data_IF_242158416840
#
_entry.id   IF_242158416840
#
_cell.length_a   1.000
_cell.length_b   1.000
_cell.length_c   1.000
_cell.angle_alpha   90.00
_cell.angle_beta   90.00
_cell.angle_gamma   90.00
#
_symmetry.space_group_name_H-M   'P 1'
#
loop_
_entity.id
_entity.type
_entity.pdbx_description
1 polymer ?
#
# COMPACT_ATOMS: atom_id res chain seq x y z
N UNK A 1 16.13 -0.63 -0.59
CA UNK A 1 17.13 0.04 -1.35
C UNK A 1 18.50 -0.22 -0.77
N UNK A 2 19.89 -0.48 -1.44
CA UNK A 2 20.57 -1.20 -1.09
C UNK A 2 21.75 -0.19 0.22
N UNK A 3 21.49 0.68 0.05
CA UNK A 3 22.56 1.93 0.65
C UNK A 3 23.70 2.06 0.12
N UNK A 4 24.15 2.05 -1.01
CA UNK A 4 25.66 2.29 -0.98
C UNK A 4 25.40 3.92 -2.23
N UNK A 5 26.57 4.38 -2.34
CA UNK A 5 26.84 5.60 -2.32
C UNK A 5 27.48 5.70 -3.84
N UNK A 6 27.79 6.66 -4.34
CA UNK A 6 28.29 6.76 -6.18
C UNK A 6 30.00 7.12 -5.49
N UNK A 7 29.87 7.61 -4.42
CA UNK A 7 31.39 7.67 -4.00
C UNK A 7 31.94 6.81 -3.53
N UNK A 8 31.20 5.93 -2.69
CA UNK A 8 31.99 5.12 -2.47
C UNK A 8 32.06 3.71 -2.77
N UNK A 9 31.15 3.64 -3.65
CA UNK A 9 30.78 2.11 -4.71
C UNK A 9 31.02 2.68 -6.41
N UNK A 10 31.33 3.50 -6.65
CA UNK A 10 31.97 3.88 -7.97
C UNK A 10 30.43 3.69 -8.80
N UNK A 11 29.21 3.38 -8.00
CA UNK A 11 27.58 3.43 -9.23
C UNK A 11 27.51 3.78 -9.83
N UNK A 12 26.81 3.37 -10.88
CA UNK A 12 25.88 4.18 -12.00
C UNK A 12 24.98 4.49 -11.25
N UNK A 13 24.15 5.18 -11.48
CA UNK A 13 23.00 5.92 -11.47
C UNK A 13 22.06 5.77 -12.99
N UNK A 14 20.72 4.87 -12.24
CA UNK A 14 19.94 5.30 -13.90
C UNK A 14 18.54 5.91 -13.31
N UNK A 15 17.97 6.64 -14.05
CA UNK A 15 16.79 6.76 -13.85
C UNK A 15 15.36 5.64 -14.12
N UNK A 16 14.79 5.85 -13.20
CA UNK A 16 13.41 4.55 -12.88
C UNK A 16 11.95 5.00 -13.05
N UNK A 17 10.69 4.26 -12.94
CA UNK A 17 9.75 5.00 -12.45
C UNK A 17 9.23 4.49 -11.05
N UNK A 18 9.03 5.19 -10.28
CA UNK A 18 8.85 4.49 -8.34
C UNK A 18 7.24 3.53 -8.93
N UNK A 19 5.93 3.81 -9.33
CA UNK A 19 5.18 3.07 -9.57
C UNK A 19 5.23 2.87 -11.55
N UNK A 20 5.73 1.46 -11.58
CA UNK A 20 5.79 0.54 -13.49
C UNK A 20 4.75 1.61 -13.89
N UNK A 21 5.14 1.34 -15.06
CA UNK A 21 4.53 1.98 -16.43
C UNK A 21 2.74 1.16 -16.40
N UNK A 22 2.83 -0.16 -16.55
CA UNK A 22 2.26 -0.75 -16.66
C UNK A 22 1.45 -0.67 -15.72
N UNK A 23 1.42 -0.50 -14.69
CA UNK A 23 0.67 -0.13 -12.87
C UNK A 23 0.22 1.43 -13.39
N UNK A 24 0.55 2.42 -14.45
CA UNK A 24 -0.07 3.28 -14.99
C UNK A 24 0.70 4.59 -14.05
N UNK A 25 1.98 4.27 -13.97
CA UNK A 25 2.36 4.92 -13.59
C UNK A 25 3.21 6.09 -14.52
N UNK A 26 2.78 7.07 -14.58
CA UNK A 26 3.26 8.24 -15.70
C UNK A 26 4.80 8.23 -15.72
N UNK A 27 5.51 8.81 -16.67
CA UNK A 27 6.50 9.90 -16.81
C UNK A 27 6.81 11.43 -16.24
N UNK A 28 6.70 11.16 -15.31
CA UNK A 28 6.73 12.73 -14.63
C UNK A 28 7.34 12.85 -13.04
N UNK A 29 8.31 14.19 -12.85
CA UNK A 29 9.44 13.94 -11.56
C UNK A 29 9.12 13.29 -10.76
N UNK A 30 7.22 13.28 -10.19
CA UNK A 30 6.78 13.17 -8.75
C UNK A 30 7.35 11.05 -8.74
N UNK A 31 7.10 10.60 -9.92
CA UNK A 31 7.07 9.34 -9.92
C UNK A 31 8.37 8.62 -10.64
N UNK A 32 9.45 9.52 -10.76
CA UNK A 32 10.71 9.20 -11.02
C UNK A 32 11.98 9.22 -10.00
N UNK A 33 12.65 8.68 -9.80
CA UNK A 33 13.83 8.66 -9.11
C UNK A 33 15.18 7.83 -9.49
N UNK A 34 15.96 8.02 -9.28
CA UNK A 34 17.72 8.05 -9.76
C UNK A 34 17.94 6.67 -8.37
N UNK A 35 18.10 5.21 -9.21
CA UNK A 35 18.53 4.35 -8.64
C UNK A 35 19.21 3.42 -9.69
N UNK A 36 20.54 2.73 -8.50
CA UNK A 36 21.35 1.97 -9.46
C UNK A 36 20.91 0.65 -9.89
N UNK A 37 21.61 0.19 -10.68
CA UNK A 37 21.45 -0.87 -11.49
C UNK A 37 20.77 -1.80 -11.18
N UNK A 38 21.65 -2.05 -9.68
CA UNK A 38 21.15 -3.44 -8.80
C UNK A 38 19.85 -3.25 -8.02
N UNK A 39 19.35 -2.27 -7.60
CA UNK A 39 18.22 -2.03 -7.03
C UNK A 39 17.24 -1.94 -8.23
N UNK A 40 17.19 -1.27 -9.53
CA UNK A 40 16.18 -1.55 -10.23
C UNK A 40 15.51 -2.68 -10.89
N UNK A 41 16.75 -4.04 -10.62
CA UNK A 41 16.81 -5.17 -11.27
C UNK A 41 16.25 -6.03 -9.62
N UNK A 42 16.36 -5.75 -8.90
CA UNK A 42 15.58 -6.28 -7.41
C UNK A 42 14.01 -5.99 -7.42
N UNK A 43 14.09 -4.18 -8.03
CA UNK A 43 12.28 -4.10 -8.20
C UNK A 43 11.94 -4.45 -9.00
N UNK A 44 12.02 -4.47 -10.51
CA UNK A 44 11.59 -5.30 -11.36
C UNK A 44 11.23 -6.48 -11.38
N UNK A 45 11.82 -7.39 -10.50
CA UNK A 45 11.97 -8.63 -10.15
C UNK A 45 10.61 -9.12 -8.70
N UNK A 46 10.66 -7.90 -8.10
CA UNK A 46 9.59 -8.00 -7.16
C UNK A 46 8.70 -7.46 -7.57
N UNK A 47 8.29 -6.75 -8.95
CA UNK A 47 6.95 -6.44 -9.59
C UNK A 47 6.48 -7.61 -10.73
N UNK A 48 7.10 -8.45 -11.12
CA UNK A 48 7.12 -9.43 -11.90
C UNK A 48 6.10 -10.70 -10.91
N UNK A 49 6.34 -10.73 -10.15
CA UNK A 49 5.36 -11.70 -9.11
C UNK A 49 3.82 -11.00 -9.37
N UNK A 50 3.79 -10.03 -9.52
CA UNK A 50 1.79 -9.56 -9.67
C UNK A 50 1.33 -9.52 -10.79
N UNK A 51 0.25 -9.47 -11.14
CA UNK A 51 0.10 -9.31 -12.24
C UNK A 51 -0.86 -7.95 -12.75
N UNK A 52 0.18 -7.50 -13.94
CA UNK A 52 -0.39 -6.26 -14.36
C UNK A 52 -1.63 -5.62 -14.67
N UNK A 53 -2.68 -6.12 -15.11
CA UNK A 53 -4.08 -5.75 -15.20
C UNK A 53 -4.30 -5.28 -13.82
N UNK A 54 -4.55 -6.50 -12.75
CA UNK A 54 -5.02 -6.23 -11.84
C UNK A 54 -4.49 -4.92 -10.76
N UNK A 55 -3.01 -4.74 -11.15
CA UNK A 55 -2.45 -3.62 -10.27
C UNK A 55 -2.97 -2.42 -10.79
N UNK A 56 -2.78 -2.65 -12.42
CA UNK A 56 -3.75 -1.41 -12.71
C UNK A 56 -4.70 -0.76 -12.28
N UNK A 57 -5.83 -1.82 -12.15
CA UNK A 57 -6.82 -1.33 -11.45
C UNK A 57 -6.54 -0.90 -9.98
N UNK A 58 -6.34 -1.79 -9.27
CA UNK A 58 -5.53 -0.76 -7.94
C UNK A 58 -5.57 0.42 -7.80
N UNK A 59 -4.20 0.39 -9.10
CA UNK A 59 -3.70 1.92 -8.64
C UNK A 59 -4.34 3.04 -9.16
N UNK A 60 -5.56 2.69 -10.19
CA UNK A 60 -6.14 3.18 -10.54
C UNK A 60 -7.28 4.10 -9.06
N UNK A 61 -7.34 3.65 -8.32
CA UNK A 61 -8.46 3.98 -7.31
C UNK A 61 -7.78 5.45 -6.81
N UNK A 62 -8.54 6.44 -6.30
CA UNK A 62 -7.68 8.05 -5.76
C UNK A 62 -7.47 7.70 -4.24
N UNK A 63 -8.72 7.12 -3.58
CA UNK A 63 -8.33 6.66 -2.15
C UNK A 63 -7.78 5.68 -1.70
N UNK A 64 -7.09 5.91 -0.50
CA UNK A 64 -6.15 5.25 0.29
C UNK A 64 -6.74 4.04 0.64
N UNK A 65 -7.85 4.10 1.44
CA UNK A 65 -8.58 2.69 1.25
C UNK A 65 -9.24 1.83 0.45
N UNK A 66 -9.54 2.58 -0.72
CA UNK A 66 -10.05 1.91 -1.72
C UNK A 66 -8.46 0.89 -2.21
N UNK A 67 -7.86 1.60 -2.80
CA UNK A 67 -6.44 0.89 -3.05
C UNK A 67 -5.76 -0.43 -1.86
N UNK A 68 -5.99 0.15 -0.91
CA UNK A 68 -5.90 -0.95 0.62
C UNK A 68 -6.74 -2.57 0.60
N UNK A 69 -8.32 -1.69 0.73
CA UNK A 69 -9.12 -2.87 0.38
C UNK A 69 -8.93 -3.48 -0.89
N UNK A 70 -8.97 -3.34 -1.70
CA UNK A 70 -9.00 -4.07 -3.19
C UNK A 70 -7.67 -4.64 -3.27
N UNK A 71 -6.58 -4.22 -3.07
CA UNK A 71 -5.33 -5.32 -2.87
C UNK A 71 -5.54 -6.50 -1.89
N UNK A 72 -6.40 -6.48 -0.89
CA UNK A 72 -6.82 -7.34 0.16
C UNK A 72 -7.57 -7.85 -0.48
N UNK A 73 -9.04 -8.11 -1.18
CA UNK A 73 -9.41 -8.27 -2.18
C UNK A 73 -9.53 -9.40 -3.00
N UNK A 74 -8.14 -8.88 -3.63
CA UNK A 74 -7.31 -9.56 -4.88
C UNK A 74 -6.77 -10.92 -3.80
N UNK A 75 -6.00 -11.10 -2.65
CA UNK A 75 -6.02 -11.66 -1.96
C UNK A 75 -6.85 -12.48 -0.93
N UNK A 76 -8.24 -12.33 -1.05
CA UNK A 76 -8.92 -12.89 0.31
C UNK A 76 -9.03 -14.09 0.60
N UNK A 77 -8.52 -14.45 1.87
CA UNK A 77 -8.04 -15.67 2.39
C UNK A 77 -6.84 -15.78 2.69
N UNK A 78 -6.00 -15.00 1.88
CA UNK A 78 -4.50 -15.30 1.19
C UNK A 78 -3.68 -14.36 2.46
N UNK A 79 -2.42 -14.17 3.05
CA UNK A 79 -1.76 -13.68 3.50
C UNK A 79 -0.68 -12.31 2.54
N UNK A 80 -1.48 -11.26 2.65
CA UNK A 80 -0.75 -10.18 1.71
C UNK A 80 0.58 -9.66 2.48
N UNK A 81 1.72 -9.61 2.14
CA UNK A 81 2.64 -8.89 2.46
C UNK A 81 2.27 -7.28 2.81
N UNK A 82 3.26 -7.03 3.80
CA UNK A 82 3.12 -5.44 4.31
C UNK A 82 3.95 -4.64 3.49
N UNK A 83 4.59 -5.15 2.96
CA UNK A 83 5.25 -4.06 1.57
C UNK A 83 4.81 -3.81 0.38
N UNK A 84 3.85 -4.93 0.61
CA UNK A 84 2.82 -4.60 -0.75
C UNK A 84 1.65 -3.74 -0.31
N UNK A 85 1.48 -3.52 0.71
CA UNK A 85 0.67 -2.52 1.35
C UNK A 85 1.26 -1.25 1.30
N UNK A 86 2.02 -0.85 1.91
CA UNK A 86 2.96 0.16 2.12
C UNK A 86 3.31 0.58 0.70
N UNK A 87 3.53 0.36 -0.14
CA UNK A 87 3.47 0.45 -1.84
C UNK A 87 2.40 0.86 -2.02
N UNK A 88 1.17 0.31 -2.16
CA UNK A 88 -0.08 1.06 -2.87
C UNK A 88 -0.65 1.84 -2.10
N UNK A 89 -0.52 1.90 -0.90
CA UNK A 89 -1.13 3.29 -0.43
C UNK A 89 -0.53 4.21 -0.22
N UNK A 90 0.94 4.41 -0.94
CA UNK A 90 1.51 5.66 -1.18
C UNK A 90 1.98 5.81 -2.46
N UNK A 91 1.31 5.29 -3.29
CA UNK A 91 1.25 5.33 -5.14
C UNK A 91 0.93 6.22 -5.58
N UNK A 92 -0.42 6.94 -4.86
CA UNK A 92 -0.69 8.52 -5.34
C UNK A 92 -0.29 9.43 -4.59
N UNK A 93 -0.11 9.26 -3.39
CA UNK A 93 0.68 10.28 -2.17
C UNK A 93 1.07 9.74 -1.22
N UNK A 94 2.24 10.73 -0.86
CA UNK A 94 2.82 9.66 0.47
C UNK A 94 1.76 9.69 1.74
N UNK A 95 1.94 8.54 2.34
CA UNK A 95 0.63 8.03 3.69
C UNK A 95 1.64 7.82 4.84
N UNK A 96 2.29 8.78 5.76
CA UNK A 96 3.53 8.61 6.41
C UNK A 96 2.88 7.46 8.04
N UNK A 97 1.01 7.42 7.82
CA UNK A 97 0.57 6.20 8.55
C UNK A 97 -0.34 5.38 8.09
N UNK A 98 0.11 4.61 7.23
CA UNK A 98 -0.21 4.14 5.99
C UNK A 98 -1.09 2.43 6.99
N UNK A 99 -0.65 2.80 7.85
CA UNK A 99 -1.32 1.19 8.95
C UNK A 99 -2.58 1.48 9.84
N UNK A 100 -2.84 3.19 9.90
CA UNK A 100 -3.54 3.82 10.49
C UNK A 100 -5.14 3.64 9.26
N UNK A 101 -4.56 4.26 7.76
CA UNK A 101 -5.37 3.54 6.64
C UNK A 101 -6.09 2.69 6.76
N UNK A 102 -5.04 0.87 6.96
CA UNK A 102 -5.97 0.07 7.01
C UNK A 102 -6.40 -0.51 8.58
N UNK A 103 -6.36 0.20 9.46
CA UNK A 103 -7.05 -0.13 10.95
C UNK A 103 -8.72 0.66 10.44
N UNK A 104 -8.57 1.59 9.89
CA UNK A 104 -10.10 2.24 9.82
C UNK A 104 -10.42 1.70 8.69
N UNK A 105 -10.37 0.75 7.73
CA UNK A 105 -11.11 -0.70 7.33
C UNK A 105 -11.89 -1.75 7.75
N UNK A 106 -11.23 -1.50 8.89
CA UNK A 106 -12.23 -2.51 10.25
C UNK A 106 -13.22 -1.61 10.77
N UNK A 107 -13.30 -0.30 10.75
CA UNK A 107 -14.48 0.47 11.61
C UNK A 107 -15.72 -0.09 11.48
N UNK A 108 -16.51 -0.13 12.37
CA UNK A 108 -18.39 -0.69 11.92
C UNK A 108 -18.76 0.23 10.50
N UNK A 109 -18.84 1.42 10.38
CA UNK A 109 -18.81 1.76 9.01
C UNK A 109 -18.59 1.75 7.84
N UNK A 110 -17.36 0.55 7.83
CA UNK A 110 -16.68 -0.18 6.56
C UNK A 110 -17.12 -1.97 6.93
N UNK A 111 -16.43 -2.34 7.89
CA UNK A 111 -16.52 -3.88 8.15
C UNK A 111 -16.07 -4.86 8.00
N UNK A 112 -14.70 -3.96 7.26
CA UNK A 112 -13.74 -5.40 6.69
C UNK A 112 -13.07 -6.14 8.05
N UNK A 113 -13.05 -7.79 8.42
CA UNK A 113 -11.95 -7.90 8.90
C UNK A 113 -11.04 -8.50 8.73
N UNK A 114 -9.76 -7.76 9.11
CA UNK A 114 -8.47 -8.20 8.60
C UNK A 114 -7.50 -8.59 10.05
N UNK A 115 -7.10 -9.72 9.78
CA UNK A 115 -6.34 -10.48 11.00
C UNK A 115 -4.56 -10.03 10.46
N UNK A 116 -4.42 -10.19 11.34
CA UNK A 116 -2.68 -9.54 11.33
C UNK A 116 -1.57 -10.94 11.26
N UNK A 117 -0.70 -11.12 10.53
CA UNK A 117 -0.10 -12.84 10.72
C UNK A 117 1.55 -11.94 10.37
N UNK A 118 2.60 -13.08 10.72
CA UNK A 118 3.66 -13.39 10.22
C UNK A 118 4.23 -14.36 9.21
N UNK A 119 5.22 -13.80 8.66
CA UNK A 119 5.65 -15.11 7.99
C UNK A 119 7.11 -15.50 7.96
N UNK A 120 8.31 -16.21 8.45
CA UNK A 120 9.53 -16.32 8.43
C UNK A 120 9.73 -16.33 6.33
N UNK A 121 10.48 -15.59 6.27
CA UNK A 121 11.33 -15.16 4.89
C UNK A 121 13.06 -15.59 4.84
N UNK A 122 13.65 -16.02 3.99
CA UNK A 122 15.13 -15.66 4.18
C UNK A 122 15.24 -14.04 4.24
N UNK A 123 14.26 -13.13 4.00
CA UNK A 123 15.04 -11.50 4.41
C UNK A 123 14.96 -11.53 6.02
N UNK A 124 14.05 -12.36 7.01
CA UNK A 124 13.57 -12.40 8.17
C UNK A 124 12.19 -12.53 9.00
N UNK A 125 11.58 -12.06 9.93
CA UNK A 125 9.80 -12.33 9.77
C UNK A 125 9.39 -10.86 8.91
N UNK A 126 8.41 -11.41 8.01
CA UNK A 126 7.75 -10.42 7.38
C UNK A 126 6.03 -10.48 8.62
N UNK A 127 5.87 -9.05 8.40
CA UNK A 127 4.27 -9.01 8.95
C UNK A 127 3.37 -8.73 7.37
N UNK A 128 2.28 -9.80 7.88
CA UNK A 128 1.35 -9.60 6.72
C UNK A 128 -0.03 -9.24 7.28
N UNK A 129 -1.34 -9.34 6.54
CA UNK A 129 -2.37 -8.87 6.29
C UNK A 129 -3.24 -9.89 5.56
N UNK A 130 -3.97 -10.39 6.60
CA UNK A 130 -5.41 -11.51 5.87
C UNK A 130 -6.93 -10.88 6.04
N UNK A 131 -6.99 -10.48 4.55
CA UNK A 131 -8.95 -10.46 4.61
C UNK A 131 -9.38 -11.89 4.93
N UNK A 132 -10.89 -11.41 5.84
CA UNK A 132 -11.65 -12.26 6.27
C UNK A 132 -12.80 -12.58 5.54
N UNK A 133 -13.45 -11.23 5.32
CA UNK A 133 -14.35 -10.92 4.56
C UNK A 133 -14.29 -9.38 3.88
N UNK A 134 -15.02 -10.31 2.84
CA UNK A 134 -15.35 -8.51 1.68
C UNK A 134 -17.10 -8.72 2.49
N UNK A 135 -16.75 -6.75 2.36
CA UNK A 135 -18.03 -6.10 2.78
C UNK A 135 -18.46 -4.89 1.28
N UNK A 136 -19.06 -4.31 0.91
CA UNK A 136 -19.13 -3.46 -0.09
C UNK A 136 -18.21 -2.39 0.56
N UNK A 137 -18.08 -1.78 -0.17
CA UNK A 137 -17.60 -0.36 0.25
C UNK A 137 -18.48 0.87 -0.16
N UNK A 138 -18.40 1.92 0.84
CA UNK A 138 -19.76 2.73 0.59
C UNK A 138 -18.82 3.65 -0.57
N UNK A 139 -20.01 4.62 -1.32
CA UNK A 139 -19.12 5.41 -2.65
C UNK A 139 -17.91 6.32 -2.07
N UNK A 140 -18.08 6.96 -0.74
CA UNK A 140 -16.55 7.48 -0.54
C UNK A 140 -16.67 6.53 1.17
N UNK A 141 -15.53 6.25 1.35
CA UNK A 141 -15.30 5.34 2.17
C UNK A 141 -14.05 6.42 3.47
N UNK A 142 -13.42 6.96 2.77
CA UNK A 142 -12.65 8.17 3.23
C UNK A 142 -13.56 9.02 3.68
N UNK A 143 -14.90 9.90 3.30
CA UNK A 143 -15.20 10.47 3.99
C UNK A 143 -16.39 10.02 4.93
N UNK A 144 -16.91 8.51 4.68
CA UNK A 144 -17.59 7.85 5.87
C UNK A 144 -16.90 7.81 7.35
N UNK A 145 -15.43 7.08 6.70
CA UNK A 145 -14.50 7.14 7.95
C UNK A 145 -14.32 8.00 8.98
N UNK A 146 -13.81 9.70 8.23
CA UNK A 146 -13.68 10.65 8.85
C UNK A 146 -14.97 11.09 9.73
N UNK A 147 -16.38 11.11 9.42
CA UNK A 147 -17.37 11.28 9.65
C UNK A 147 -17.17 10.41 11.02
N UNK A 148 -17.49 9.29 10.76
CA UNK A 148 -17.13 8.03 12.18
C UNK A 148 -16.15 8.62 13.02
N UNK A 149 -14.99 8.84 12.69
CA UNK A 149 -14.37 9.51 13.68
C UNK A 149 -14.14 10.71 14.47
N UNK A 150 -14.98 11.61 13.53
CA UNK A 150 -15.57 12.92 14.44
C UNK A 150 -16.86 13.14 15.55
N UNK A 151 -17.64 12.00 15.12
CA UNK A 151 -18.47 11.42 15.74
C UNK A 151 -18.31 10.46 16.75
N UNK A 152 -17.02 9.59 17.07
CA UNK A 152 -16.53 9.08 18.01
C UNK A 152 -15.92 10.25 18.96
N UNK A 153 -15.61 11.38 18.34
CA UNK A 153 -14.43 12.06 19.23
C UNK A 153 -15.39 13.04 20.09
N UNK A 154 -16.16 13.38 19.19
CA UNK A 154 -17.68 14.17 19.80
C UNK A 154 -18.64 13.35 20.86
N UNK A 155 -18.76 12.41 20.83
CA UNK A 155 -19.42 11.32 21.92
C UNK A 155 -18.22 11.40 23.04
N UNK A 156 -17.05 11.11 22.65
CA UNK A 156 -16.21 10.94 23.73
C UNK A 156 -15.96 12.06 24.83
N UNK A 157 -16.09 13.35 24.13
CA UNK A 157 -16.14 14.82 25.05
C UNK A 157 -17.28 15.32 25.73
N UNK A 158 -18.73 14.76 25.29
CA UNK A 158 -20.01 14.75 26.19
C UNK A 158 -20.00 13.59 27.18
N UNK A 159 -18.42 12.83 27.31
CA UNK A 159 -19.34 11.40 28.01
C UNK A 159 -18.17 12.21 29.36
N UNK A 160 -17.29 13.15 29.38
CA UNK A 160 -16.15 13.61 30.11
C UNK A 160 -17.06 14.75 30.90
#
# INVERSE_FOLDING_TARGET
>A
MCGKTIAEDHIKLQIDHKIPRNWGGLTELSNLWAICQRCNGGKRDYFATFDDTVMNEVMAYDSVHERLAHTLRIHLGSPTPSDLLEFVANAKSRQDDWHKRLRELRYPVIGLKISVGKKKTERGMETTYTLRNWVDLPSNPTKVIREFERDRVRKHLKAR
#
